data_IF_014688722772
#
_entry.id   IF_014688722772
#
_cell.length_a   1.000
_cell.length_b   1.000
_cell.length_c   1.000
_cell.angle_alpha   90.00
_cell.angle_beta   90.00
_cell.angle_gamma   90.00
#
_symmetry.space_group_name_H-M   'P 1'
#
loop_
_entity.id
_entity.type
_entity.pdbx_description
1 polymer ?
#
# COMPACT_ATOMS: atom_id res chain seq x y z
N UNK A 1 32.54 -15.28 -3.22
CA UNK A 1 31.43 -15.10 -3.48
C UNK A 1 30.87 -14.43 -2.99
N UNK A 2 30.46 -14.78 -1.10
CA UNK A 2 29.71 -14.36 -0.14
C UNK A 2 30.21 -12.48 0.75
N UNK A 3 31.52 -13.03 0.26
CA UNK A 3 32.17 -11.46 0.31
C UNK A 3 31.68 -10.42 -0.72
N UNK A 4 31.66 -10.66 -1.95
CA UNK A 4 31.89 -10.23 -3.33
C UNK A 4 30.12 -9.41 -3.06
N UNK A 5 29.39 -10.06 -2.39
CA UNK A 5 27.76 -9.82 -2.52
C UNK A 5 27.66 -9.11 -0.92
N UNK A 6 28.24 -8.69 0.31
CA UNK A 6 28.51 -8.30 1.26
C UNK A 6 29.34 -6.86 1.23
N UNK A 7 29.99 -6.69 0.07
CA UNK A 7 30.73 -5.48 -0.58
C UNK A 7 29.74 -5.13 -0.97
N UNK A 8 28.68 -5.32 -2.06
CA UNK A 8 27.72 -4.70 -2.72
C UNK A 8 26.80 -4.42 -2.28
N UNK A 9 26.03 -4.62 -0.88
CA UNK A 9 25.22 -4.79 -0.16
C UNK A 9 25.63 -3.77 1.26
N UNK A 10 26.01 -4.52 1.96
CA UNK A 10 25.68 -4.20 3.39
C UNK A 10 27.10 -3.13 3.78
N UNK A 11 27.75 -3.44 3.00
CA UNK A 11 29.22 -2.31 3.06
C UNK A 11 28.71 -1.45 2.15
N UNK A 12 28.10 -1.22 1.23
CA UNK A 12 28.14 -0.18 0.28
C UNK A 12 26.91 0.50 1.06
N UNK A 13 26.93 1.94 1.12
CA UNK A 13 26.29 3.41 1.40
C UNK A 13 25.64 3.44 0.96
N UNK A 14 25.54 3.60 -0.48
CA UNK A 14 24.30 3.79 -1.14
C UNK A 14 23.67 2.88 -1.52
N UNK A 15 23.19 1.35 -0.96
CA UNK A 15 22.70 0.55 -0.75
C UNK A 15 21.90 0.71 -0.27
N UNK A 16 22.41 0.89 1.24
CA UNK A 16 21.87 1.22 2.58
C UNK A 16 20.64 2.06 2.38
N UNK A 17 21.35 3.36 1.86
CA UNK A 17 20.58 4.98 1.88
C UNK A 17 19.05 4.42 0.74
N UNK A 18 19.14 3.77 -0.17
CA UNK A 18 17.95 3.18 -0.79
C UNK A 18 17.72 2.34 -0.22
N UNK A 19 17.80 0.95 0.28
CA UNK A 19 17.11 0.45 1.34
C UNK A 19 16.75 0.71 2.43
N UNK A 20 17.00 1.90 3.31
CA UNK A 20 16.20 1.91 4.29
C UNK A 20 15.00 3.27 4.04
N UNK A 21 15.79 4.16 2.37
CA UNK A 21 14.82 5.14 2.06
C UNK A 21 12.98 3.99 1.70
N UNK A 22 13.67 2.83 1.35
CA UNK A 22 12.61 2.11 0.51
C UNK A 22 11.54 1.64 1.65
N UNK A 23 12.03 1.04 2.94
CA UNK A 23 11.57 0.84 4.12
C UNK A 23 10.52 1.40 4.55
N UNK A 24 11.06 3.36 4.62
CA UNK A 24 10.59 4.04 5.33
C UNK A 24 9.21 4.60 4.20
N UNK A 25 9.29 4.50 2.91
CA UNK A 25 8.58 4.91 1.83
C UNK A 25 7.41 3.79 1.49
N UNK A 26 8.00 2.52 1.33
CA UNK A 26 6.85 1.48 1.22
C UNK A 26 5.45 1.21 1.88
N UNK A 27 5.69 1.69 3.27
CA UNK A 27 4.43 1.31 4.30
C UNK A 27 3.11 2.31 3.61
N UNK A 28 4.03 3.82 3.80
CA UNK A 28 3.13 4.90 3.54
C UNK A 28 2.20 4.61 2.26
N UNK A 29 3.33 4.28 1.03
CA UNK A 29 2.15 3.45 0.10
C UNK A 29 1.07 2.52 0.46
N UNK A 30 1.87 1.09 0.67
CA UNK A 30 0.55 0.60 1.14
C UNK A 30 -0.29 1.17 2.08
N UNK A 31 -0.15 1.54 2.91
CA UNK A 31 -1.37 2.14 3.77
C UNK A 31 -2.36 2.93 2.94
N UNK A 32 -1.98 3.62 2.22
CA UNK A 32 -2.74 4.79 1.47
C UNK A 32 -3.69 4.11 0.09
N UNK A 33 -2.82 3.04 -0.69
CA UNK A 33 -3.90 2.13 -1.22
C UNK A 33 -4.91 1.34 -1.11
N UNK A 34 -4.02 0.92 0.88
CA UNK A 34 -5.71 0.15 1.29
C UNK A 34 -6.68 1.01 1.83
N UNK A 35 -6.37 2.43 2.24
CA UNK A 35 -7.34 3.41 2.56
C UNK A 35 -8.18 3.66 1.35
N UNK A 36 -7.34 4.09 0.26
CA UNK A 36 -8.21 4.02 -1.04
C UNK A 36 -9.40 3.13 -1.46
N UNK A 37 -9.10 1.98 -1.48
CA UNK A 37 -9.77 0.60 -1.49
C UNK A 37 -11.09 0.53 -0.68
N UNK A 38 -10.64 0.63 0.60
CA UNK A 38 -11.28 0.52 1.59
C UNK A 38 -12.59 1.82 1.41
N UNK A 39 -12.22 3.38 1.26
CA UNK A 39 -13.35 4.63 1.40
C UNK A 39 -14.00 3.88 -0.49
N UNK A 40 -13.18 3.74 -1.26
CA UNK A 40 -14.25 2.95 -2.60
C UNK A 40 -15.30 2.05 -2.33
N UNK A 41 -14.83 0.51 -1.94
CA UNK A 41 -15.95 -0.11 -1.14
C UNK A 41 -17.01 0.41 -0.13
N UNK A 42 -16.81 1.69 0.46
CA UNK A 42 -17.71 1.70 1.40
C UNK A 42 -18.72 2.91 0.13
N UNK A 43 -17.69 3.40 -0.46
CA UNK A 43 -19.01 4.47 -1.30
C UNK A 43 -19.78 3.42 -1.98
N UNK A 44 -19.40 2.65 -2.55
CA UNK A 44 -19.98 1.41 -3.67
C UNK A 44 -21.61 0.83 -2.61
N UNK A 45 -21.06 0.46 -1.49
CA UNK A 45 -21.81 -0.24 -0.10
C UNK A 45 -23.19 0.77 0.64
N UNK A 46 -22.60 2.14 0.16
CA UNK A 46 -23.80 3.15 0.62
C UNK A 46 -24.44 3.24 -0.57
N UNK A 47 -24.26 3.54 -2.16
CA UNK A 47 -24.96 3.88 -2.91
C UNK A 47 -25.82 3.01 -3.29
N UNK A 48 -24.96 1.21 -3.05
CA UNK A 48 -26.53 0.53 -3.26
C UNK A 48 -27.17 0.54 -1.83
N UNK A 49 -27.23 0.83 -0.82
CA UNK A 49 -27.97 0.92 0.18
C UNK A 49 -28.82 1.80 0.08
N UNK A 50 -28.87 3.35 -0.28
CA UNK A 50 -29.30 4.31 -1.12
C UNK A 50 -30.60 3.72 -2.18
N UNK A 51 -30.33 3.01 -3.10
CA UNK A 51 -30.70 2.76 -4.30
C UNK A 51 -31.56 1.34 -3.59
N UNK A 52 -31.35 0.36 -2.92
CA UNK A 52 -32.33 -0.52 -2.49
C UNK A 52 -33.43 0.28 -1.29
N UNK A 53 -32.73 1.54 -0.32
CA UNK A 53 -33.78 1.81 0.08
C UNK A 53 -35.00 2.37 -0.72
N UNK A 54 -34.59 3.35 -2.02
CA UNK A 54 -35.65 4.32 -3.34
C UNK A 54 -36.20 2.94 -3.59
N UNK A 55 -35.79 2.39 -4.19
CA UNK A 55 -36.51 1.04 -4.66
C UNK A 55 -36.49 -0.33 -4.17
N UNK A 56 -37.55 -0.18 -3.26
CA UNK A 56 -37.76 -1.72 -2.03
C UNK A 56 -38.05 -2.65 -3.75
N UNK A 57 -37.71 -4.18 -3.60
CA UNK A 57 -38.17 -4.86 -4.10
C UNK A 57 -39.15 -5.72 -3.37
N UNK A 58 -40.42 -5.56 -3.59
CA UNK A 58 -41.47 -6.32 -3.32
C UNK A 58 -41.49 -7.70 -3.32
#
# INVERSE_FOLDING_TARGET
MLEHLADATWRNPIFMLVFFGAIWYLPGIVIRRMAEKKAKANKERVQSEKIARLYPRE
#
